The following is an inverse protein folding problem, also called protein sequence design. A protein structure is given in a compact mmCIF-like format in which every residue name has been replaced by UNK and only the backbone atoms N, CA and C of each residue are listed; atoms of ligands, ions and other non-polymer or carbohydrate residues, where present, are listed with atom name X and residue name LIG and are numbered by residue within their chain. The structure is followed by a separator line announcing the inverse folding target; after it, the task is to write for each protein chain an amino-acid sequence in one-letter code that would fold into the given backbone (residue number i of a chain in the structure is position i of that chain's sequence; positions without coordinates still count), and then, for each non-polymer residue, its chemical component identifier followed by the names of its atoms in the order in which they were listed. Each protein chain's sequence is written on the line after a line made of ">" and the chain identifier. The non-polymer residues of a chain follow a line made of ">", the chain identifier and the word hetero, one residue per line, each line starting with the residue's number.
data_IF_166599932441
#
_entry.id   IF_166599932441
#
_cell.length_a   1.000
_cell.length_b   1.000
_cell.length_c   1.000
_cell.angle_alpha   90.00
_cell.angle_beta   90.00
_cell.angle_gamma   90.00
#
_symmetry.space_group_name_H-M   'P 1'
#
loop_
_entity.id
_entity.type
_entity.pdbx_description
1 polymer ?
#
# COMPACT_ATOMS: atom_id res chain seq x y z
N UNK A 1 -1.13 10.84 -9.87
CA UNK A 1 -0.86 8.94 -10.25
C UNK A 1 -0.49 8.44 -9.17
N UNK A 2 -1.19 6.99 -8.95
CA UNK A 2 -1.48 6.39 -7.97
C UNK A 2 -0.78 4.84 -8.15
N UNK A 3 0.10 4.40 -7.25
CA UNK A 3 0.78 2.73 -7.25
C UNK A 3 -0.65 2.34 -6.06
N UNK A 4 -1.30 1.51 -7.01
CA UNK A 4 -2.19 0.58 -6.19
C UNK A 4 -1.66 -0.84 -6.05
N UNK A 5 -1.54 -1.67 -4.58
CA UNK A 5 -1.17 -2.51 -3.92
C UNK A 5 -2.13 -3.32 -3.42
N UNK A 6 -2.34 -4.86 -3.82
CA UNK A 6 -3.05 -5.67 -3.59
C UNK A 6 -2.71 -7.05 -3.56
N UNK A 7 -2.57 -7.57 -2.21
CA UNK A 7 -1.84 -9.56 -2.20
C UNK A 7 -3.32 -10.14 -2.47
N UNK A 8 -3.23 -11.07 -2.49
CA UNK A 8 -3.90 -12.28 -3.16
C UNK A 8 -3.39 -13.25 -2.36
N UNK A 9 -3.72 -14.11 -1.57
CA UNK A 9 -3.19 -15.42 -0.78
C UNK A 9 -4.19 -16.06 0.48
N UNK A 10 -5.31 -15.09 0.90
CA UNK A 10 -5.71 -16.04 1.83
C UNK A 10 -8.00 -15.15 1.12
N UNK A 11 -8.73 -15.71 2.15
CA UNK A 11 -9.84 -15.50 2.07
C UNK A 11 -10.40 -14.39 2.13
N UNK A 12 -9.71 -13.17 2.92
CA UNK A 12 -10.04 -11.43 3.58
C UNK A 12 -9.27 -11.01 1.70
N UNK A 13 -8.16 -11.74 1.04
CA UNK A 13 -7.39 -10.81 0.45
C UNK A 13 -8.10 -11.14 -0.52
N UNK A 14 -8.74 -12.21 -1.22
CA UNK A 14 -9.41 -12.59 -2.02
C UNK A 14 -10.64 -10.96 -2.60
N UNK A 15 -11.66 -10.87 -1.53
CA UNK A 15 -12.66 -9.88 -1.46
C UNK A 15 -11.90 -8.35 -1.56
N UNK A 16 -10.43 -8.22 -1.12
CA UNK A 16 -10.05 -6.92 -0.57
C UNK A 16 -9.42 -6.88 -2.24
N UNK A 17 -8.80 -7.83 -2.60
CA UNK A 17 -8.36 -7.78 -4.02
C UNK A 17 -9.64 -7.21 -5.08
N UNK A 18 -10.79 -8.14 -5.34
CA UNK A 18 -12.12 -7.70 -6.05
C UNK A 18 -12.00 -6.08 -6.12
N UNK A 19 -11.82 -6.02 -5.16
CA UNK A 19 -12.66 -4.07 -4.75
C UNK A 19 -11.11 -3.33 -5.32
N UNK A 20 -9.80 -3.62 -5.12
CA UNK A 20 -8.73 -2.84 -5.70
C UNK A 20 -9.08 -3.04 -7.16
N UNK A 21 -9.08 -4.67 -7.82
CA UNK A 21 -9.60 -4.39 -9.46
C UNK A 21 -10.76 -3.51 -9.56
N UNK A 22 -11.74 -3.08 -9.17
CA UNK A 22 -12.59 -1.63 -9.37
C UNK A 22 -12.07 -0.32 -9.23
N UNK A 23 -11.69 -0.21 -8.17
CA UNK A 23 -10.64 0.89 -8.42
C UNK A 23 -9.61 1.24 -8.80
N UNK A 24 -8.83 0.19 -10.09
CA UNK A 24 -7.95 0.10 -10.80
C UNK A 24 -8.67 0.84 -11.93
N UNK A 25 -10.19 0.21 -12.02
CA UNK A 25 -10.76 0.46 -13.34
C UNK A 25 -10.96 2.73 -13.24
N UNK A 26 -11.01 3.19 -12.09
CA UNK A 26 -11.47 4.08 -12.08
C UNK A 26 -9.71 5.04 -11.76
N UNK A 27 -9.11 4.57 -11.26
CA UNK A 27 -7.53 5.06 -12.01
C UNK A 27 -6.99 5.23 -13.19
N UNK A 28 -7.64 4.20 -13.61
CA UNK A 28 -7.24 3.98 -15.89
C UNK A 28 -5.54 3.86 -15.92
N UNK A 29 -5.54 3.65 -16.92
CA UNK A 29 -3.64 3.43 -17.40
C UNK A 29 -2.81 4.28 -16.96
N UNK A 30 -3.19 4.96 -15.91
CA UNK A 30 -1.93 5.81 -15.15
C UNK A 30 -1.65 5.19 -14.07
N UNK A 31 -2.25 4.37 -13.80
CA UNK A 31 -1.86 3.27 -12.47
C UNK A 31 -0.82 2.23 -12.02
N UNK A 32 0.00 2.66 -11.58
CA UNK A 32 0.88 1.27 -11.71
C UNK A 32 -0.07 0.46 -10.41
N UNK A 33 -0.10 -0.78 -11.50
CA UNK A 33 -0.58 -1.82 -10.74
C UNK A 33 0.35 -2.79 -10.10
N UNK A 34 0.72 -3.59 -9.12
CA UNK A 34 1.25 -4.09 -8.36
C UNK A 34 0.34 -4.59 -7.63
N UNK A 35 -0.04 -5.94 -8.75
CA UNK A 35 -1.43 -7.13 -8.12
C UNK A 35 -0.37 -8.20 -7.80
N UNK A 36 -0.56 -9.27 -6.52
CA UNK A 36 -0.48 -10.88 -6.26
C UNK A 36 0.84 -10.59 -6.58
N UNK A 37 1.77 -11.34 -7.04
CA UNK A 37 2.92 -11.75 -7.08
C UNK A 37 3.89 -10.23 -7.03
N UNK A 38 3.20 -8.90 -7.70
CA UNK A 38 4.22 -8.00 -7.69
C UNK A 38 3.87 -7.27 -5.69
N UNK A 39 3.22 -7.53 -5.48
CA UNK A 39 2.29 -7.04 -3.87
C UNK A 39 3.40 -7.51 -2.95
N UNK A 40 4.93 -7.28 -3.41
CA UNK A 40 5.92 -7.52 -2.34
C UNK A 40 6.89 -6.52 -2.17
N UNK A 41 7.58 -6.23 -0.97
CA UNK A 41 8.30 -4.96 -0.54
C UNK A 41 9.37 -4.89 -2.07
N UNK A 42 10.03 -5.50 -2.42
CA UNK A 42 10.83 -5.18 -3.53
C UNK A 42 10.31 -4.32 -4.78
N UNK A 43 9.20 -4.55 -4.73
CA UNK A 43 8.51 -4.06 -6.05
C UNK A 43 7.79 -2.77 -5.35
N UNK A 44 7.42 -2.70 -4.35
CA UNK A 44 6.51 -1.64 -4.08
C UNK A 44 7.89 -0.85 -4.12
N UNK A 45 9.12 -0.55 -3.11
CA UNK A 45 10.14 0.49 -3.07
C UNK A 45 10.81 0.79 -4.58
N UNK A 46 10.96 -0.06 -5.41
CA UNK A 46 11.58 0.08 -6.57
C UNK A 46 10.32 1.23 -7.02
N UNK A 47 9.31 0.84 -7.11
CA UNK A 47 7.76 2.01 -7.68
C UNK A 47 7.91 3.31 -6.74
N UNK A 48 7.91 3.40 -5.46
CA UNK A 48 8.04 4.23 -5.19
C UNK A 48 9.22 4.87 -5.63
N UNK A 49 10.58 4.54 -5.89
CA UNK A 49 11.63 4.97 -5.92
C UNK A 49 11.84 5.66 -7.32
N UNK A 50 11.12 4.75 -8.35
CA UNK A 50 10.51 5.04 -9.65
C UNK A 50 9.93 6.42 -9.98
N UNK A 51 8.50 6.66 -8.99
CA UNK A 51 7.48 7.36 -9.04
C UNK A 51 7.88 8.44 -8.03
N UNK A 52 8.52 9.33 -7.46
CA UNK A 52 8.54 9.83 -6.24
C UNK A 52 7.51 10.84 -5.89
N UNK A 53 6.34 11.10 -6.72
CA UNK A 53 5.55 11.67 -6.71
C UNK A 53 4.16 11.60 -7.11
N UNK A 54 4.29 10.02 -6.73
CA UNK A 54 2.93 8.84 -6.56
C UNK A 54 2.73 8.76 -5.60
N UNK A 55 1.02 8.70 -5.20
CA UNK A 55 0.73 8.16 -3.72
C UNK A 55 0.44 6.67 -3.97
N UNK A 56 -0.17 6.19 -2.68
CA UNK A 56 0.01 5.01 -2.83
C UNK A 56 -1.20 4.48 -2.35
N UNK A 57 -1.92 3.80 -2.89
CA UNK A 57 -3.23 3.14 -2.03
C UNK A 57 -3.12 1.23 -1.99
N UNK A 58 -3.51 0.80 -0.27
CA UNK A 58 -2.99 -0.78 -0.24
C UNK A 58 -4.59 -1.01 -0.08
N UNK A 59 -4.70 -2.28 -0.62
CA UNK A 59 -6.00 -2.89 0.12
C UNK A 59 -5.72 -4.12 0.38
N UNK A 60 -5.62 -4.40 1.88
CA UNK A 60 -5.72 -5.94 2.42
C UNK A 60 -5.01 -5.71 3.64
N UNK A 61 -4.12 -6.76 3.92
CA UNK A 61 -3.83 -6.79 5.43
C UNK A 61 -2.53 -5.97 6.23
N UNK A 62 -2.66 -5.72 7.16
CA UNK A 62 -2.19 -5.06 8.27
C UNK A 62 -1.97 -5.24 9.34
N UNK A 63 -1.36 -4.49 10.17
CA UNK A 63 -1.22 -4.76 12.03
C UNK A 63 -0.95 -3.14 12.22
N UNK A 64 -0.38 -2.80 13.35
CA UNK A 64 -0.55 -1.67 14.38
C UNK A 64 1.28 -0.63 13.41
N UNK A 65 2.03 -1.60 12.81
CA UNK A 65 3.06 -1.39 12.20
C UNK A 65 3.30 -1.76 10.59
N UNK A 66 2.38 -2.37 10.21
CA UNK A 66 2.71 -2.66 8.76
C UNK A 66 1.84 -3.26 8.02
N UNK A 67 1.70 -2.91 6.97
CA UNK A 67 1.44 -3.51 5.52
C UNK A 67 1.55 -4.69 5.17
N UNK A 68 0.96 -5.60 4.39
CA UNK A 68 1.26 -7.07 4.16
C UNK A 68 1.36 -7.83 2.94
N UNK A 69 2.60 -7.84 2.35
CA UNK A 69 2.22 -8.43 0.94
C UNK A 69 2.29 -9.96 0.87
N UNK A 70 1.99 -9.97 -1.07
CA UNK A 70 1.83 -11.46 -1.03
C UNK A 70 2.57 -12.65 -0.37
N UNK A 71 3.87 -12.33 -0.01
CA UNK A 71 4.78 -13.10 0.38
C UNK A 71 4.45 -13.50 2.32
N UNK A 72 3.68 -12.75 2.56
CA UNK A 72 3.24 -12.01 3.99
C UNK A 72 4.33 -11.65 4.74
N UNK A 73 5.65 -11.06 4.03
CA UNK A 73 6.36 -10.08 4.99
C UNK A 73 5.40 -9.04 4.54
N UNK A 74 6.09 -7.67 5.44
CA UNK A 74 6.10 -6.58 5.48
C UNK A 74 6.29 -5.86 4.16
N UNK A 75 5.18 -5.07 3.19
CA UNK A 75 5.53 -3.75 2.37
C UNK A 75 6.14 -2.63 2.74
N UNK A 76 5.68 -2.32 3.70
CA UNK A 76 5.57 -1.12 4.19
C UNK A 76 5.43 -1.28 5.74
N UNK A 77 6.70 -0.42 6.37
CA UNK A 77 6.42 -0.54 7.90
C UNK A 77 7.51 0.87 8.40
N UNK A 78 7.26 0.75 9.96
CA UNK A 78 7.93 1.64 10.79
C UNK A 78 9.27 1.64 10.46
N UNK A 79 10.49 1.04 10.06
CA UNK A 79 11.49 1.18 9.36
C UNK A 79 11.68 2.30 7.81
N UNK A 80 10.55 1.69 7.17
CA UNK A 80 10.27 1.74 5.54
C UNK A 80 9.52 3.01 5.42
N UNK A 81 8.77 3.67 6.71
CA UNK A 81 7.56 4.33 6.45
C UNK A 81 7.91 6.08 5.91
N UNK A 82 9.45 5.96 5.86
CA UNK A 82 9.75 7.34 5.53
C UNK A 82 9.77 7.74 3.90
N UNK A 83 9.58 6.44 3.11
CA UNK A 83 9.09 6.28 1.63
C UNK A 83 8.06 6.96 1.56
N UNK A 84 6.89 7.17 2.41
CA UNK A 84 5.07 7.40 2.15
C UNK A 84 5.38 9.27 2.64
N UNK A 85 6.87 9.77 2.87
CA UNK A 85 6.72 11.35 2.86
C UNK A 85 6.33 12.08 1.96
N UNK A 86 5.69 12.94 2.25
CA UNK A 86 5.22 13.69 1.09
C UNK A 86 4.17 13.26 0.60
N UNK A 87 3.34 11.82 0.65
CA UNK A 87 2.85 11.26 -0.19
C UNK A 87 1.39 11.33 0.31
N UNK A 88 0.48 10.81 -0.20
CA UNK A 88 -1.17 10.37 0.43
C UNK A 88 -0.79 9.06 0.05
N UNK A 89 -1.60 8.40 1.35
CA UNK A 89 -1.45 7.23 1.21
C UNK A 89 -3.08 6.34 2.09
N UNK A 90 -3.64 5.89 1.09
CA UNK A 90 -4.68 4.87 1.38
C UNK A 90 -4.94 3.52 1.71
N UNK A 91 -5.31 3.53 2.86
CA UNK A 91 -5.37 1.87 3.09
C UNK A 91 -6.74 1.36 3.56
N UNK A 92 -6.96 0.21 2.94
CA UNK A 92 -8.12 -0.56 3.52
C UNK A 92 -7.63 -2.03 4.22
N UNK A 93 -6.70 -1.88 5.54
CA UNK A 93 -5.98 -2.63 6.55
C UNK A 93 -6.13 -2.45 7.48
N UNK A 94 -6.17 -3.30 8.99
CA UNK A 94 -6.75 -3.66 10.16
C UNK A 94 -5.71 -2.91 10.47
N UNK A 95 -5.75 -2.01 11.53
CA UNK A 95 -5.11 -1.09 12.97
C UNK A 95 -4.05 -0.18 12.06
N UNK A 96 -3.62 -0.23 10.85
CA UNK A 96 -2.63 -0.17 10.76
C UNK A 96 -2.09 1.86 10.76
N UNK A 97 -3.77 2.32 10.65
CA UNK A 97 -3.60 4.26 11.40
C UNK A 97 -3.00 3.92 12.65
N UNK A 98 -2.67 2.91 13.41
CA UNK A 98 -2.38 3.32 14.83
C UNK A 98 -0.80 3.85 15.20
N UNK A 99 -0.36 2.90 14.88
CA UNK A 99 1.18 3.80 15.03
C UNK A 99 2.38 3.69 13.17
N UNK A 100 1.73 2.40 12.53
CA UNK A 100 2.62 3.24 10.91
C UNK A 100 1.68 4.72 10.54
N UNK A 101 0.70 5.02 10.59
CA UNK A 101 -0.17 5.78 9.78
C UNK A 101 0.34 7.02 10.75
N UNK A 102 0.59 7.00 12.10
CA UNK A 102 0.93 8.41 12.77
C UNK A 102 2.42 8.26 12.30
N UNK A 103 3.31 7.01 12.16
CA UNK A 103 5.08 7.87 11.84
C UNK A 103 4.84 7.94 10.38
N UNK A 104 4.02 7.90 8.99
CA UNK A 104 3.82 8.44 8.32
C UNK A 104 3.86 9.77 8.33
N UNK A 105 2.78 10.42 9.20
CA UNK A 105 2.57 11.41 9.49
C UNK A 105 3.34 12.01 10.04
N UNK A 106 4.32 11.51 10.79
CA UNK A 106 5.54 12.30 11.16
C UNK A 106 6.63 12.53 10.33
N UNK A 107 6.59 11.59 9.11
CA UNK A 107 7.62 12.27 8.12
C UNK A 107 6.71 12.92 6.91
N UNK A 108 5.76 13.39 7.19
CA UNK A 108 5.20 14.29 6.29
C UNK A 108 4.43 13.95 5.37
N UNK A 109 4.11 12.64 5.54
CA UNK A 109 2.93 12.07 4.27
C UNK A 109 1.44 12.34 5.07
N UNK A 110 0.53 11.94 4.53
CA UNK A 110 -0.86 11.34 4.72
C UNK A 110 -1.35 10.33 4.79
N UNK A 111 -1.94 10.19 5.79
CA UNK A 111 -2.67 8.61 5.70
C UNK A 111 -4.33 8.67 6.19
N UNK A 112 -4.63 8.07 4.97
CA UNK A 112 -6.22 7.21 5.17
C UNK A 112 -6.29 5.79 5.54
N UNK A 113 -7.30 5.24 7.01
CA UNK A 113 -7.40 4.14 6.96
C UNK A 113 -7.76 4.03 8.43
#
# INVERSE_FOLDING_TARGET
>A
MWILVHPRFDQATEYSNAWAEQVKEWLGDECIDLATDDAVRDKVEEALALHPGADMAFYDHGNEVSLIGQDHLPIISLPNAHLLANRETYTLACLSAKDLGVEIWRNGGKFWG
#
